data_IF_628005098844
#
_entry.id   IF_628005098844
#
_cell.length_a   1.000
_cell.length_b   1.000
_cell.length_c   1.000
_cell.angle_alpha   90.00
_cell.angle_beta   90.00
_cell.angle_gamma   90.00
#
_symmetry.space_group_name_H-M   'P 1'
#
loop_
_entity.id
_entity.type
_entity.pdbx_description
1 polymer ?
#
# COMPACT_ATOMS: atom_id res chain seq x y z
N UNK A 1 -26.47 -17.08 73.98
CA UNK A 1 -27.53 -17.60 73.38
C UNK A 1 -26.77 -18.91 72.86
N UNK A 2 -26.96 -20.10 73.08
CA UNK A 2 -26.38 -21.37 73.33
C UNK A 2 -25.90 -21.57 71.39
N UNK A 3 -25.09 -22.61 71.52
CA UNK A 3 -24.61 -23.75 70.70
C UNK A 3 -25.18 -24.18 69.61
N UNK A 4 -24.73 -24.71 67.87
CA UNK A 4 -24.66 -25.80 67.89
C UNK A 4 -24.12 -26.23 66.18
N UNK A 5 -23.56 -27.21 65.96
CA UNK A 5 -22.98 -27.85 64.94
C UNK A 5 -23.62 -28.96 64.24
N UNK A 6 -23.81 -29.34 62.88
CA UNK A 6 -23.72 -29.99 61.75
C UNK A 6 -24.85 -31.16 61.51
N UNK A 7 -25.09 -31.81 60.36
CA UNK A 7 -24.05 -31.60 59.14
C UNK A 7 -25.58 -32.50 57.80
N UNK A 8 -25.55 -31.82 56.90
CA UNK A 8 -26.01 -32.82 54.81
C UNK A 8 -26.81 -33.55 54.96
N UNK A 9 -27.28 -33.18 53.74
CA UNK A 9 -26.90 -34.82 52.55
C UNK A 9 -26.24 -33.98 51.10
N UNK A 10 -25.36 -34.59 50.44
CA UNK A 10 -24.97 -35.16 49.53
C UNK A 10 -26.38 -35.19 48.18
N UNK A 11 -26.63 -34.84 46.88
CA UNK A 11 -27.12 -35.63 45.96
C UNK A 11 -26.54 -34.91 44.78
N UNK A 12 -26.52 -36.04 43.61
CA UNK A 12 -25.61 -35.97 42.81
C UNK A 12 -25.62 -35.06 41.19
N UNK A 13 -24.53 -35.07 40.42
CA UNK A 13 -25.17 -34.62 39.49
C UNK A 13 -25.88 -34.89 38.29
N UNK A 14 -25.82 -33.88 37.13
CA UNK A 14 -25.26 -33.81 35.88
C UNK A 14 -24.57 -32.94 35.18
N UNK A 15 -23.81 -33.19 34.44
CA UNK A 15 -22.96 -32.11 33.60
C UNK A 15 -23.98 -31.57 32.09
N UNK A 16 -23.97 -30.48 31.61
CA UNK A 16 -24.23 -29.85 30.67
C UNK A 16 -22.73 -30.42 29.77
N UNK A 17 -22.68 -31.04 28.65
CA UNK A 17 -21.52 -30.75 27.52
C UNK A 17 -22.01 -29.78 26.58
N UNK A 18 -20.66 -28.96 26.85
CA UNK A 18 -20.83 -27.93 26.25
C UNK A 18 -19.65 -28.13 25.00
N UNK A 19 -20.74 -28.87 23.99
CA UNK A 19 -19.79 -28.99 22.89
C UNK A 19 -18.91 -27.52 22.34
N UNK A 20 -17.72 -28.24 22.14
CA UNK A 20 -16.60 -27.35 20.82
C UNK A 20 -17.59 -26.80 20.11
N UNK A 21 -18.24 -25.44 20.07
CA UNK A 21 -18.60 -24.66 19.04
C UNK A 21 -17.07 -24.16 18.02
N UNK A 22 -17.06 -24.60 17.11
CA UNK A 22 -15.75 -24.31 16.44
C UNK A 22 -16.10 -23.18 15.52
N UNK A 23 -16.13 -22.10 16.11
CA UNK A 23 -16.66 -20.55 15.60
C UNK A 23 -15.59 -20.51 14.22
N UNK A 24 -16.58 -21.15 13.25
CA UNK A 24 -15.88 -21.02 12.05
C UNK A 24 -16.52 -19.52 11.33
N UNK A 25 -15.69 -18.04 11.42
CA UNK A 25 -16.72 -16.97 11.15
C UNK A 25 -16.55 -17.50 9.43
N UNK A 26 -17.56 -17.31 9.29
CA UNK A 26 -18.50 -17.68 7.39
C UNK A 26 -18.53 -16.59 6.64
N UNK A 27 -16.87 -15.89 6.60
CA UNK A 27 -16.88 -14.72 5.51
C UNK A 27 -17.78 -14.78 4.81
N UNK A 28 -19.03 -15.45 4.19
CA UNK A 28 -19.82 -15.41 3.08
C UNK A 28 -19.65 -14.37 2.03
N UNK A 29 -18.61 -13.43 1.79
CA UNK A 29 -18.54 -12.51 1.11
C UNK A 29 -18.57 -12.68 -0.35
N UNK A 30 -17.69 -13.77 0.05
CA UNK A 30 -16.68 -14.71 -1.60
C UNK A 30 -17.02 -15.92 -2.01
N UNK A 31 -18.06 -15.11 -2.79
CA UNK A 31 -18.61 -16.94 -3.65
C UNK A 31 -17.85 -17.12 -4.48
N UNK A 32 -16.82 -17.61 -4.94
CA UNK A 32 -15.81 -18.12 -5.49
C UNK A 32 -15.96 -19.46 -6.11
N UNK A 33 -17.72 -19.96 -6.56
CA UNK A 33 -17.84 -20.88 -7.19
C UNK A 33 -17.14 -21.55 -8.13
N UNK A 34 -17.20 -22.73 -8.28
CA UNK A 34 -16.20 -23.66 -9.22
C UNK A 34 -16.44 -23.76 -10.36
N UNK A 35 -17.81 -23.14 -10.89
CA UNK A 35 -18.10 -23.04 -12.87
C UNK A 35 -17.45 -21.34 -13.11
N UNK A 36 -17.01 -20.67 -12.61
CA UNK A 36 -16.79 -19.40 -13.08
C UNK A 36 -15.09 -19.46 -14.15
N UNK A 37 -15.32 -18.78 -15.37
CA UNK A 37 -14.63 -18.73 -16.56
C UNK A 37 -13.79 -17.81 -15.90
N UNK A 38 -12.26 -17.39 -16.00
CA UNK A 38 -10.88 -17.17 -15.98
C UNK A 38 -11.24 -15.25 -15.88
N UNK A 39 -11.99 -15.00 -16.86
CA UNK A 39 -12.48 -13.58 -16.74
C UNK A 39 -13.51 -13.17 -16.05
N UNK A 40 -14.50 -14.15 -15.78
CA UNK A 40 -15.45 -13.72 -14.52
C UNK A 40 -14.68 -13.13 -13.52
N UNK A 41 -13.26 -14.17 -12.80
CA UNK A 41 -12.74 -13.88 -11.79
C UNK A 41 -11.97 -12.85 -11.93
N UNK A 42 -11.16 -12.21 -13.01
CA UNK A 42 -10.78 -11.03 -13.43
C UNK A 42 -11.45 -9.82 -13.11
N UNK A 43 -12.86 -10.11 -13.45
CA UNK A 43 -13.82 -9.14 -13.49
C UNK A 43 -14.06 -8.78 -11.91
N UNK A 44 -14.27 -9.70 -11.55
CA UNK A 44 -14.56 -9.89 -9.94
C UNK A 44 -13.69 -9.07 -9.25
N UNK A 45 -12.68 -9.74 -9.44
CA UNK A 45 -11.24 -8.63 -8.66
C UNK A 45 -11.35 -7.82 -8.86
N UNK A 46 -11.34 -7.30 -10.69
CA UNK A 46 -11.14 -5.93 -10.45
C UNK A 46 -12.31 -5.14 -9.57
N UNK A 47 -13.39 -5.80 -9.85
CA UNK A 47 -14.63 -4.58 -9.04
C UNK A 47 -13.98 -4.49 -7.95
N UNK A 48 -13.38 -5.43 -6.89
CA UNK A 48 -13.44 -5.63 -5.53
C UNK A 48 -12.20 -4.55 -5.14
N UNK A 49 -11.30 -4.10 -6.10
CA UNK A 49 -10.33 -3.50 -6.16
C UNK A 49 -10.54 -2.25 -6.56
N UNK A 50 -11.35 -2.07 -6.99
CA UNK A 50 -12.28 -0.78 -7.44
C UNK A 50 -12.99 -0.34 -6.45
N UNK A 51 -14.05 -0.89 -5.65
CA UNK A 51 -14.56 -0.98 -4.57
C UNK A 51 -13.57 -0.25 -3.12
N UNK A 52 -12.63 -0.96 -3.16
CA UNK A 52 -11.73 -1.02 -1.98
C UNK A 52 -11.09 0.30 -2.13
N UNK A 53 -10.71 0.89 -3.36
CA UNK A 53 -9.84 1.74 -3.87
C UNK A 53 -10.94 3.51 -3.68
N UNK A 54 -12.21 3.20 -3.87
CA UNK A 54 -13.35 3.82 -3.69
C UNK A 54 -13.86 4.15 -2.33
N UNK A 55 -13.68 3.37 -1.94
CA UNK A 55 -14.55 3.51 -0.10
C UNK A 55 -13.12 3.70 0.87
N UNK A 56 -12.09 3.77 0.35
CA UNK A 56 -11.07 4.43 0.84
C UNK A 56 -11.32 3.53 2.48
N UNK A 57 -11.40 2.42 2.78
CA UNK A 57 -11.24 1.86 3.99
C UNK A 57 -9.91 2.33 4.72
N UNK A 58 -9.82 2.84 5.62
CA UNK A 58 -8.77 3.23 6.52
C UNK A 58 -8.52 2.35 7.29
N UNK A 59 -9.46 1.18 7.44
CA UNK A 59 -9.01 -0.51 8.13
C UNK A 59 -7.89 -1.46 6.81
N UNK A 60 -6.83 -1.29 6.98
CA UNK A 60 -5.69 -1.54 6.25
C UNK A 60 -5.54 -2.83 6.42
N UNK A 61 -6.41 -3.58 7.51
CA UNK A 61 -6.41 -5.03 8.16
C UNK A 61 -7.32 -5.96 6.83
N UNK A 62 -8.49 -5.06 6.78
CA UNK A 62 -9.95 -5.25 6.18
C UNK A 62 -9.28 -5.33 4.55
N UNK A 63 -8.49 -4.30 3.76
CA UNK A 63 -8.06 -3.98 2.76
C UNK A 63 -7.11 -5.04 2.20
N UNK A 64 -6.08 -5.37 3.63
CA UNK A 64 -5.25 -6.69 3.26
C UNK A 64 -5.71 -8.22 2.96
N UNK A 65 -6.64 -8.31 3.98
CA UNK A 65 -7.72 -9.78 3.95
C UNK A 65 -8.02 -9.49 2.66
N UNK A 66 -8.76 -8.73 1.53
CA UNK A 66 -9.38 -9.01 0.39
C UNK A 66 -8.58 -9.24 -0.23
N UNK A 67 -7.16 -8.22 -0.40
CA UNK A 67 -6.42 -8.57 -1.69
C UNK A 67 -5.63 -9.87 -1.54
N UNK A 68 -5.67 -10.27 -0.01
CA UNK A 68 -5.23 -11.86 -0.09
C UNK A 68 -6.00 -13.20 -0.47
N UNK A 69 -7.49 -12.51 -0.59
CA UNK A 69 -8.91 -13.54 -1.00
C UNK A 69 -8.87 -13.40 -2.33
N UNK A 70 -8.14 -12.39 -2.70
CA UNK A 70 -7.97 -12.21 -4.21
C UNK A 70 -6.77 -12.82 -5.16
N UNK A 71 -6.18 -12.29 -4.12
CA UNK A 71 -4.56 -13.55 -4.78
C UNK A 71 -5.18 -14.72 -4.79
N UNK A 72 -5.53 -15.86 -3.87
CA UNK A 72 -5.86 -17.10 -3.40
C UNK A 72 -6.76 -17.47 -4.48
N UNK A 73 -7.75 -16.06 -4.83
CA UNK A 73 -8.29 -16.60 -6.03
C UNK A 73 -8.28 -16.33 -7.39
N UNK A 74 -6.99 -15.11 -8.02
CA UNK A 74 -6.16 -15.83 -9.15
C UNK A 74 -5.11 -17.01 -9.06
N UNK A 75 -4.77 -17.51 -7.99
CA UNK A 75 -3.93 -18.53 -8.25
C UNK A 75 -5.12 -20.00 -8.89
N UNK A 76 -6.13 -19.80 -8.44
CA UNK A 76 -7.15 -20.90 -8.79
C UNK A 76 -7.65 -21.09 -10.22
N UNK A 77 -7.34 -20.04 -10.82
CA UNK A 77 -7.66 -20.11 -11.96
C UNK A 77 -6.41 -19.06 -13.18
N UNK A 78 -5.72 -19.55 -13.17
CA UNK A 78 -4.51 -19.32 -14.08
C UNK A 78 -3.79 -17.49 -14.03
N UNK A 79 -4.47 -16.97 -12.70
CA UNK A 79 -4.17 -15.48 -13.15
C UNK A 79 -3.06 -14.60 -12.40
N UNK A 80 -2.63 -13.48 -12.88
CA UNK A 80 -1.85 -13.29 -11.31
C UNK A 80 -2.72 -11.64 -10.83
N UNK A 81 -2.78 -11.73 -9.69
CA UNK A 81 -3.55 -10.89 -8.87
C UNK A 81 -2.20 -8.75 -9.13
N UNK A 82 -0.98 -9.78 -9.20
CA UNK A 82 0.04 -8.54 -9.54
C UNK A 82 0.06 -7.85 -10.78
N UNK A 83 -0.56 -8.76 -12.30
CA UNK A 83 -1.00 -8.31 -13.35
C UNK A 83 -1.99 -7.49 -13.49
N UNK A 84 -3.34 -8.11 -12.45
CA UNK A 84 -4.48 -7.39 -12.45
C UNK A 84 -4.03 -5.24 -11.79
N UNK A 85 -3.48 -5.58 -10.99
CA UNK A 85 -3.08 -4.28 -10.25
C UNK A 85 -2.21 -3.75 -10.87
N UNK A 86 -1.74 -3.78 -11.91
CA UNK A 86 -0.83 -3.15 -12.94
C UNK A 86 -1.76 -2.73 -14.56
N UNK A 87 -2.98 -3.33 -14.28
CA UNK A 87 -3.94 -2.73 -15.59
C UNK A 87 -4.39 -1.38 -15.27
N UNK A 88 -4.67 -0.81 -16.03
CA UNK A 88 -5.29 0.32 -16.10
C UNK A 88 -6.63 0.31 -16.25
N UNK A 89 -7.03 -0.25 -14.73
CA UNK A 89 -8.56 -0.90 -14.94
C UNK A 89 -9.66 0.07 -14.79
N UNK A 90 -9.11 1.31 -13.77
CA UNK A 90 -10.12 2.22 -13.22
C UNK A 90 -9.39 3.54 -13.96
N UNK A 91 -10.82 4.11 -14.89
CA UNK A 91 -10.26 5.20 -15.77
C UNK A 91 -9.72 5.46 -16.18
N UNK A 92 -8.63 4.59 -17.36
CA UNK A 92 -7.30 4.76 -17.93
C UNK A 92 -6.35 5.11 -16.77
N UNK A 93 -6.22 4.56 -15.42
CA UNK A 93 -5.05 4.57 -14.61
C UNK A 93 -5.08 3.72 -13.71
N UNK A 94 -4.25 2.65 -12.87
CA UNK A 94 -4.02 1.61 -12.24
C UNK A 94 -4.49 2.14 -11.07
N UNK A 95 -5.03 1.03 -9.99
CA UNK A 95 -5.60 1.03 -8.64
C UNK A 95 -4.39 1.32 -7.78
N UNK A 96 -3.21 1.74 -8.00
CA UNK A 96 -2.11 2.27 -6.83
C UNK A 96 -2.25 3.73 -7.55
N UNK A 97 -2.30 4.65 -8.82
CA UNK A 97 -2.58 5.94 -8.90
C UNK A 97 -3.72 6.03 -8.50
N UNK A 98 -4.87 5.57 -8.09
CA UNK A 98 -6.08 6.35 -7.80
C UNK A 98 -6.04 6.10 -6.01
N UNK A 99 -5.30 4.75 -5.47
CA UNK A 99 -5.40 4.71 -4.38
C UNK A 99 -4.22 6.43 -3.56
N UNK A 100 -3.58 6.96 -4.13
CA UNK A 100 -2.64 7.92 -4.36
C UNK A 100 -3.48 9.39 -4.73
N UNK A 101 -4.28 9.06 -5.30
CA UNK A 101 -5.35 10.65 -5.71
C UNK A 101 -6.39 10.95 -4.79
N UNK A 102 -7.04 10.05 -4.25
CA UNK A 102 -7.97 9.81 -3.17
C UNK A 102 -7.21 9.99 -2.14
N UNK A 103 -5.67 9.43 -1.82
CA UNK A 103 -5.17 9.80 -0.14
C UNK A 103 -5.72 10.81 0.74
N UNK A 104 -5.95 11.35 1.85
CA UNK A 104 -5.89 12.31 2.71
C UNK A 104 -4.62 12.30 2.83
N UNK A 105 -4.45 13.93 2.81
CA UNK A 105 -2.95 14.31 2.75
C UNK A 105 -2.91 13.45 4.47
N UNK A 106 -1.32 13.55 4.74
CA UNK A 106 -0.96 12.99 5.98
C UNK A 106 -1.13 13.71 6.83
N UNK A 107 -1.78 13.61 7.77
CA UNK A 107 -2.11 14.17 8.93
C UNK A 107 -0.66 13.54 9.77
N UNK A 108 -0.89 13.90 11.61
CA UNK A 108 0.20 13.70 11.96
C UNK A 108 0.23 12.59 13.26
N UNK A 109 -0.53 11.44 11.83
CA UNK A 109 -0.40 10.32 12.40
C UNK A 109 0.78 9.39 12.54
N UNK A 110 0.78 8.84 13.82
CA UNK A 110 2.09 8.29 14.30
C UNK A 110 2.74 7.25 13.23
N UNK A 111 4.45 6.81 13.54
CA UNK A 111 5.55 5.99 12.49
C UNK A 111 4.80 4.56 12.92
N UNK A 112 3.53 4.46 13.62
CA UNK A 112 3.17 2.92 14.42
C UNK A 112 1.92 2.68 13.17
N UNK A 113 1.51 3.41 12.03
CA UNK A 113 0.32 3.06 10.95
C UNK A 113 0.29 1.73 10.33
N UNK A 114 -0.40 1.08 10.26
CA UNK A 114 -0.61 -0.41 9.49
C UNK A 114 -0.76 0.25 8.24
N UNK A 115 0.00 -0.69 7.32
CA UNK A 115 0.34 -0.19 5.80
C UNK A 115 -1.08 0.41 5.23
N UNK A 116 -0.67 1.72 4.36
CA UNK A 116 -1.78 1.89 4.00
C UNK A 116 -2.32 1.03 2.95
N UNK A 117 -3.43 1.66 2.03
CA UNK A 117 -3.89 0.32 1.33
C UNK A 117 -2.92 0.43 -0.03
N UNK A 118 -2.52 2.12 -0.51
CA UNK A 118 -1.50 1.92 -1.20
C UNK A 118 -0.10 0.45 -0.97
N UNK A 119 0.74 0.51 0.00
CA UNK A 119 1.51 0.07 0.55
C UNK A 119 0.71 -1.54 0.49
N UNK A 120 -0.40 -2.01 0.45
CA UNK A 120 -0.42 -3.00 0.59
C UNK A 120 -0.78 -3.59 -1.26
N UNK A 121 -1.17 -2.52 -1.81
CA UNK A 121 -1.58 -2.54 -3.30
C UNK A 121 -0.11 -2.94 -3.71
N UNK A 122 1.04 -2.23 -3.46
CA UNK A 122 2.47 -2.24 -4.19
C UNK A 122 2.86 -3.46 -3.88
N UNK A 123 2.85 -3.98 -2.30
CA UNK A 123 3.43 -5.72 -1.89
C UNK A 123 2.61 -6.88 -2.78
N UNK A 124 1.38 -6.56 -3.32
CA UNK A 124 0.47 -7.48 -3.96
C UNK A 124 0.93 -7.34 -5.49
N UNK A 125 1.27 -6.08 -5.99
CA UNK A 125 1.74 -5.95 -7.16
C UNK A 125 3.15 -6.42 -7.75
N UNK A 126 4.69 -6.15 -6.35
CA UNK A 126 5.67 -6.09 -7.04
C UNK A 126 6.02 -7.48 -7.51
N UNK A 127 6.89 -7.44 -8.71
CA UNK A 127 7.37 -6.50 -9.38
C UNK A 127 6.54 -5.34 -9.91
N UNK A 128 7.17 -4.77 -9.70
CA UNK A 128 6.35 -3.37 -10.29
C UNK A 128 6.89 -2.85 -11.66
N UNK A 129 6.17 -2.71 -12.56
CA UNK A 129 6.65 -2.41 -13.84
C UNK A 129 7.20 -0.99 -14.56
N UNK A 130 7.43 -1.04 -15.31
CA UNK A 130 8.22 0.51 -15.40
C UNK A 130 6.96 1.84 -15.70
N UNK A 131 6.16 1.04 -16.35
CA UNK A 131 4.86 2.33 -16.72
C UNK A 131 3.86 2.12 -15.26
N UNK A 132 3.44 1.15 -14.80
CA UNK A 132 3.26 1.43 -13.21
C UNK A 132 3.68 1.98 -12.31
N UNK A 133 5.06 1.82 -12.44
CA UNK A 133 6.22 3.38 -11.72
C UNK A 133 5.65 4.61 -12.25
N UNK A 134 5.04 4.56 -13.82
CA UNK A 134 5.09 5.98 -14.02
C UNK A 134 3.66 6.86 -13.87
N UNK A 135 2.94 5.74 -13.68
CA UNK A 135 1.38 5.95 -13.55
C UNK A 135 1.53 6.95 -11.59
N UNK A 136 1.88 6.10 -11.00
CA UNK A 136 2.22 5.90 -9.53
C UNK A 136 3.23 7.45 -9.40
N UNK A 137 4.44 8.06 -10.17
CA UNK A 137 4.84 9.41 -10.22
C UNK A 137 4.32 10.22 -10.85
N UNK A 138 3.03 10.12 -11.41
CA UNK A 138 1.65 10.97 -12.41
C UNK A 138 1.16 10.99 -10.85
N UNK A 139 0.87 10.28 -10.17
CA UNK A 139 -0.11 10.44 -8.80
C UNK A 139 0.13 11.49 -7.96
N UNK A 140 1.59 11.17 -7.53
CA UNK A 140 2.28 11.95 -6.59
C UNK A 140 2.48 13.36 -7.50
N UNK A 141 2.40 13.75 -8.36
CA UNK A 141 2.96 14.76 -9.12
C UNK A 141 1.34 15.52 -9.34
N UNK A 142 0.44 15.31 -9.29
CA UNK A 142 -0.75 15.40 -9.73
C UNK A 142 -1.52 15.88 -7.95
N UNK A 143 -1.10 15.23 -7.15
CA UNK A 143 -0.94 15.61 -5.52
C UNK A 143 -0.49 16.91 -4.99
N UNK A 144 0.72 16.65 -5.74
CA UNK A 144 2.30 17.70 -5.19
C UNK A 144 2.20 16.80 -3.53
N UNK A 145 2.40 15.61 -3.40
CA UNK A 145 2.73 14.93 -1.78
C UNK A 145 4.18 14.31 -2.52
N UNK A 146 5.30 15.64 -2.23
CA UNK A 146 6.64 15.04 -2.39
C UNK A 146 7.20 14.09 -0.80
N UNK A 147 6.40 14.22 0.18
CA UNK A 147 6.16 13.18 1.32
C UNK A 147 6.52 11.74 0.66
N UNK A 148 5.17 11.40 0.62
CA UNK A 148 5.10 10.06 -0.47
C UNK A 148 5.68 9.66 -1.78
N UNK A 149 5.97 10.90 -2.26
CA UNK A 149 6.88 9.99 -3.45
C UNK A 149 8.42 9.93 -2.93
N UNK A 150 9.03 10.45 -1.81
CA UNK A 150 10.12 10.53 -1.36
C UNK A 150 10.07 8.74 -0.22
N UNK A 151 9.00 8.72 0.05
CA UNK A 151 8.67 7.35 0.95
C UNK A 151 8.97 6.07 0.01
N UNK A 152 8.08 6.46 -1.25
CA UNK A 152 8.19 5.52 -2.00
C UNK A 152 9.44 5.18 -2.81
N UNK A 153 10.17 5.93 -3.10
CA UNK A 153 11.23 6.43 -4.15
C UNK A 153 12.65 5.53 -2.96
N UNK A 154 12.09 5.33 -1.82
CA UNK A 154 13.04 4.55 -0.67
C UNK A 154 12.61 3.31 -0.66
N UNK A 155 11.68 2.50 -1.41
CA UNK A 155 10.75 1.58 -0.96
C UNK A 155 11.80 0.90 -2.13
N UNK A 156 12.61 -0.68 -1.82
CA UNK A 156 12.82 -1.34 -3.09
C UNK A 156 11.83 -1.95 -4.27
N UNK A 157 10.89 -2.46 -3.85
CA UNK A 157 9.65 -2.07 -4.82
C UNK A 157 9.61 -1.31 -5.77
N UNK A 158 9.83 -0.16 -5.76
CA UNK A 158 9.54 1.29 -6.43
C UNK A 158 10.89 1.57 -7.30
N UNK A 159 12.43 1.42 -6.49
CA UNK A 159 13.59 1.72 -7.24
C UNK A 159 14.31 0.66 -6.04
N UNK A 160 14.53 -0.67 -7.06
CA UNK A 160 15.49 -1.19 -6.63
C UNK A 160 17.02 -1.03 -6.96
N UNK A 161 18.12 -0.96 -6.35
CA UNK A 161 19.34 -0.76 -6.44
C UNK A 161 19.60 -1.59 -7.51
N UNK A 162 20.72 -0.96 -8.07
CA UNK A 162 21.57 -2.04 -9.11
C UNK A 162 22.41 -2.82 -8.15
N UNK A 163 22.52 -4.11 -8.35
CA UNK A 163 22.96 -5.49 -7.39
C UNK A 163 24.29 -4.77 -7.70
N UNK A 164 24.99 -4.26 -8.68
CA UNK A 164 26.92 -3.88 -8.41
C UNK A 164 26.55 -2.63 -7.01
N UNK A 165 25.77 -1.83 -7.48
CA UNK A 165 25.71 -0.40 -6.72
C UNK A 165 25.80 -1.47 -4.95
N UNK A 166 24.94 -2.24 -4.72
CA UNK A 166 24.63 -2.60 -3.39
C UNK A 166 25.98 -3.52 -2.82
N UNK A 167 26.75 -4.08 -3.73
CA UNK A 167 27.80 -4.98 -3.93
C UNK A 167 28.86 -4.01 -3.36
N UNK A 168 29.17 -2.75 -4.15
CA UNK A 168 30.53 -1.91 -3.74
C UNK A 168 30.16 -0.82 -2.82
N UNK A 169 28.73 -0.56 -2.65
CA UNK A 169 28.37 0.20 -1.61
C UNK A 169 28.19 0.32 -0.30
N UNK A 170 28.09 -0.97 -0.03
CA UNK A 170 27.24 -2.33 1.23
C UNK A 170 26.31 -1.99 1.59
N UNK A 171 25.37 -3.30 1.79
CA UNK A 171 23.93 -3.54 1.92
C UNK A 171 23.23 -2.96 2.08
N UNK A 172 24.08 -1.19 2.88
CA UNK A 172 22.98 -0.41 3.40
C UNK A 172 23.42 0.87 3.45
N UNK A 173 23.26 1.62 2.11
CA UNK A 173 23.23 3.12 2.19
C UNK A 173 21.86 3.95 2.45
N UNK A 174 22.11 4.43 3.78
CA UNK A 174 21.05 5.95 3.91
C UNK A 174 20.43 6.29 3.01
N UNK A 175 18.91 6.81 2.84
CA UNK A 175 18.65 7.46 2.06
C UNK A 175 19.33 8.91 1.76
N UNK A 176 19.01 8.95 0.14
CA UNK A 176 19.01 10.70 -0.25
C UNK A 176 17.97 11.46 0.73
N UNK A 177 18.11 12.52 1.49
CA UNK A 177 17.86 13.31 2.01
C UNK A 177 16.99 14.81 0.69
N UNK A 178 15.70 14.92 0.61
CA UNK A 178 15.87 16.14 -0.68
C UNK A 178 14.34 16.85 0.03
N UNK A 179 14.17 17.64 0.58
CA UNK A 179 13.19 18.95 0.88
C UNK A 179 13.31 19.61 -0.70
N UNK A 180 11.69 19.48 -0.65
CA UNK A 180 11.37 21.28 -1.69
C UNK A 180 10.72 22.13 -1.15
N UNK A 181 10.41 23.07 -0.90
CA UNK A 181 10.24 24.32 -0.54
C UNK A 181 9.41 25.27 -1.59
N UNK A 182 8.35 25.76 -1.33
CA UNK A 182 7.87 26.84 -2.03
C UNK A 182 7.62 27.84 -1.93
N UNK A 183 8.57 28.77 -2.73
CA UNK A 183 8.55 30.42 -2.24
C UNK A 183 7.54 31.00 -2.01
N UNK A 184 7.07 31.79 -0.70
CA UNK A 184 6.78 32.80 -0.82
C UNK A 184 5.91 34.07 -2.12
N UNK A 185 4.68 34.04 -2.66
CA UNK A 185 4.34 35.09 -3.52
C UNK A 185 4.58 34.94 -4.50
N UNK A 186 5.69 33.88 -5.27
CA UNK A 186 6.01 33.09 -6.39
C UNK A 186 4.98 32.12 -6.59
N UNK A 187 4.33 32.38 -7.73
CA UNK A 187 3.09 30.73 -7.99
C UNK A 187 4.54 30.51 -8.93
N UNK A 188 4.96 29.08 -8.89
CA UNK A 188 5.29 27.92 -9.02
C UNK A 188 6.99 28.45 -8.92
N UNK A 189 7.58 29.26 -8.12
CA UNK A 189 9.04 29.32 -7.82
C UNK A 189 9.08 28.31 -6.58
N UNK A 190 10.43 27.18 -6.29
CA UNK A 190 10.48 26.35 -5.33
C UNK A 190 12.45 26.38 -4.90
N UNK A 191 12.44 26.05 -3.93
CA UNK A 191 13.90 25.99 -3.68
C UNK A 191 13.78 24.33 -2.91
N UNK A 192 15.11 23.40 -3.57
CA UNK A 192 15.37 22.21 -3.24
C UNK A 192 16.58 21.98 -2.97
N UNK A 193 16.48 21.40 -1.51
CA UNK A 193 17.66 20.88 -0.52
C UNK A 193 18.09 19.77 -0.86
N UNK A 194 19.21 18.94 -1.19
CA UNK A 194 19.67 17.85 -1.00
C UNK A 194 20.79 17.45 -0.45
N UNK A 195 20.68 16.46 0.40
CA UNK A 195 21.28 15.85 1.33
C UNK A 195 22.05 14.39 0.89
N UNK A 196 22.97 14.53 -0.04
CA UNK A 196 23.67 13.17 -0.14
C UNK A 196 24.80 12.22 0.05
N UNK A 197 23.98 11.35 0.26
CA UNK A 197 24.95 10.75 1.88
C UNK A 197 26.11 9.88 0.66
N UNK A 198 26.88 9.57 1.44
CA UNK A 198 28.53 9.06 1.07
C UNK A 198 28.38 9.74 -0.32
N UNK A 199 28.81 10.72 -1.02
CA UNK A 199 28.64 11.16 -2.26
C UNK A 199 29.69 10.82 -2.82
N UNK A 200 30.61 11.17 -2.34
CA UNK A 200 32.11 10.86 -2.82
C UNK A 200 32.68 9.65 -3.18
N UNK A 201 31.75 8.87 -2.57
CA UNK A 201 32.24 7.01 -2.50
C UNK A 201 31.28 7.07 -3.64
N UNK A 202 30.12 7.33 -3.84
CA UNK A 202 29.16 6.97 -5.40
C UNK A 202 29.55 7.36 -6.31
N UNK A 203 30.04 8.59 -6.28
CA UNK A 203 30.59 9.12 -7.18
C UNK A 203 31.94 8.32 -7.83
N UNK A 204 32.79 7.70 -6.99
CA UNK A 204 33.91 6.97 -7.31
C UNK A 204 33.23 5.70 -8.37
N UNK A 205 32.67 5.19 -7.32
CA UNK A 205 31.96 3.59 -7.88
C UNK A 205 31.03 3.79 -9.07
N UNK A 206 30.16 4.81 -9.00
CA UNK A 206 28.42 4.75 -10.01
C UNK A 206 29.08 5.38 -10.47
N UNK A 207 29.75 7.02 -10.39
CA UNK A 207 30.28 8.34 -11.52
C UNK A 207 28.76 8.99 -11.83
N UNK A 208 27.77 8.65 -11.36
CA UNK A 208 26.25 8.60 -11.27
C UNK A 208 25.56 9.42 -10.39
N UNK A 209 24.87 10.03 -9.88
CA UNK A 209 24.25 10.18 -8.52
C UNK A 209 22.84 10.83 -9.93
N UNK A 210 21.82 9.92 -9.72
CA UNK A 210 20.59 10.34 -9.79
C UNK A 210 19.12 10.87 -8.33
N UNK A 211 18.84 12.23 -8.81
CA UNK A 211 17.67 12.95 -7.56
C UNK A 211 16.81 12.96 -8.10
N UNK A 212 15.45 12.56 -7.42
CA UNK A 212 14.34 12.75 -7.87
C UNK A 212 13.69 13.98 -7.20
N UNK A 213 12.55 14.14 -7.45
CA UNK A 213 12.07 15.40 -6.81
C UNK A 213 10.76 15.69 -7.48
N UNK A 214 9.80 16.07 -6.88
CA UNK A 214 8.57 16.64 -6.80
C UNK A 214 8.53 18.60 -6.88
N UNK A 215 7.76 19.04 -7.70
CA UNK A 215 7.92 20.29 -7.39
C UNK A 215 6.65 20.68 -7.78
N UNK A 216 5.99 22.07 -7.18
CA UNK A 216 4.85 22.50 -8.26
C UNK A 216 4.83 23.47 -9.28
N UNK A 217 4.79 23.33 -10.12
CA UNK A 217 4.43 24.45 -11.87
C UNK A 217 3.23 24.84 -11.40
N UNK A 218 3.02 26.59 -12.06
CA UNK A 218 2.17 26.79 -12.82
C UNK A 218 1.55 25.88 -13.75
N UNK A 219 0.47 25.36 -13.86
CA UNK A 219 0.30 24.80 -14.82
C UNK A 219 -0.72 25.79 -15.78
N UNK A 220 0.15 25.88 -16.76
CA UNK A 220 -0.36 27.24 -17.65
C UNK A 220 -1.91 27.50 -17.28
N UNK A 221 -2.04 28.94 -16.94
CA UNK A 221 -3.44 29.96 -17.53
C UNK A 221 -3.69 29.99 -18.77
N UNK A 222 -4.71 29.08 -19.19
CA UNK A 222 -5.70 29.40 -20.04
C UNK A 222 -5.47 30.77 -20.98
N UNK A 223 -4.94 31.40 -21.86
CA UNK A 223 -5.34 32.44 -21.74
C UNK A 223 -7.30 32.87 -22.87
N UNK A 224 -8.11 33.23 -21.81
CA UNK A 224 -9.31 33.43 -21.84
C UNK A 224 -9.25 34.63 -23.32
N UNK A 225 -9.09 34.58 -24.31
CA UNK A 225 -10.08 35.04 -25.17
C UNK A 225 -11.18 36.10 -24.65
#
# INVERSE_FOLDING_TARGET
>A
MRRSVSPTPTVKSPLPSISKGKGRANNSWFSFGASRTSREVQATVIGLVRDLVKEQDYNSRASSGILESCAEACTGYDTSLSALLQEKSIEGHTPMYWAIVKRPPDGEEDETAVPDLLTALISFASPLTAKTISDIRHACLLTSDQALFQRLRMSPEFSPLSGTDEMLLGATIPPDEISVENVPGDEGAFTVDFEIVHFQKRMLVSKRIELDFIARGTGTRHPTC
#
